data_IF_491328683184
#
_entry.id   IF_491328683184
#
_cell.length_a   1.000
_cell.length_b   1.000
_cell.length_c   1.000
_cell.angle_alpha   90.00
_cell.angle_beta   90.00
_cell.angle_gamma   90.00
#
_symmetry.space_group_name_H-M   'P 1'
#
loop_
_entity.id
_entity.type
_entity.pdbx_description
1 polymer ?
#
# COMPACT_ATOMS: atom_id res chain seq x y z
N UNK A 1 22.19 -4.57 -7.11
CA UNK A 1 22.52 -5.75 -6.44
C UNK A 1 22.31 -6.04 -5.10
N UNK A 2 22.79 -5.27 -4.60
CA UNK A 2 22.71 -5.14 -2.73
C UNK A 2 20.97 -4.94 -2.36
N UNK A 3 20.28 -3.93 -3.03
CA UNK A 3 18.65 -3.50 -2.63
C UNK A 3 18.42 -5.07 -2.69
N UNK A 4 17.99 -6.18 -3.82
CA UNK A 4 17.62 -7.01 -3.68
C UNK A 4 18.28 -8.26 -2.59
N UNK A 5 19.69 -8.34 -2.43
CA UNK A 5 19.96 -8.62 -1.16
C UNK A 5 19.54 -8.82 0.28
N UNK A 6 19.21 -7.09 0.75
CA UNK A 6 19.15 -7.07 1.61
C UNK A 6 17.98 -6.38 1.90
N UNK A 7 16.55 -6.88 0.61
CA UNK A 7 15.11 -6.44 0.93
C UNK A 7 15.29 -5.08 1.28
N UNK A 8 16.39 -4.03 0.60
CA UNK A 8 15.52 -2.56 0.05
C UNK A 8 15.09 -1.91 -0.72
N UNK A 9 14.24 -0.74 -0.31
CA UNK A 9 13.57 0.04 -1.60
C UNK A 9 14.83 -0.08 -2.71
N UNK A 10 14.07 -0.05 -4.00
CA UNK A 10 14.85 0.06 -5.44
C UNK A 10 14.94 1.95 -5.48
N UNK A 11 16.06 2.40 -4.86
CA UNK A 11 16.35 3.63 -5.06
C UNK A 11 16.69 4.34 -6.17
N UNK A 12 15.87 3.91 -7.25
CA UNK A 12 16.24 4.48 -8.70
C UNK A 12 15.62 5.87 -9.17
N UNK A 13 15.93 6.76 -7.97
CA UNK A 13 15.03 8.21 -8.01
C UNK A 13 14.79 9.00 -9.57
N UNK A 14 15.80 8.79 -10.80
CA UNK A 14 15.74 9.87 -11.53
C UNK A 14 15.27 8.54 -12.90
N UNK A 15 14.47 7.21 -12.68
CA UNK A 15 14.02 6.26 -13.43
C UNK A 15 12.36 6.53 -13.35
N UNK A 16 11.69 6.70 -14.64
CA UNK A 16 10.32 6.97 -15.18
C UNK A 16 9.61 5.97 -14.34
N UNK A 17 8.37 5.87 -13.68
CA UNK A 17 6.69 5.60 -12.92
C UNK A 17 7.02 4.18 -13.74
N UNK A 18 6.73 4.16 -14.71
CA UNK A 18 6.24 3.06 -16.03
C UNK A 18 7.51 1.85 -16.00
N UNK A 19 8.82 2.28 -15.88
CA UNK A 19 10.14 1.57 -16.05
C UNK A 19 10.28 1.16 -14.23
N UNK A 20 10.16 1.88 -13.79
CA UNK A 20 9.78 1.31 -11.70
C UNK A 20 9.06 0.42 -11.67
N UNK A 21 7.88 0.27 -12.06
CA UNK A 21 7.23 -0.92 -12.74
C UNK A 21 7.77 -2.43 -12.91
N UNK A 22 7.64 -1.93 -14.19
CA UNK A 22 8.49 -2.93 -15.06
C UNK A 22 9.55 -3.33 -14.29
N UNK A 23 10.65 -2.97 -13.84
CA UNK A 23 11.57 -3.59 -13.06
C UNK A 23 11.44 -4.72 -11.93
N UNK A 24 10.63 -3.45 -11.01
CA UNK A 24 10.08 -4.21 -9.48
C UNK A 24 9.54 -5.54 -9.80
N UNK A 25 8.53 -5.44 -11.20
CA UNK A 25 7.98 -6.53 -11.46
C UNK A 25 8.36 -7.72 -11.76
N UNK A 26 9.09 -7.58 -12.84
CA UNK A 26 10.27 -8.08 -13.30
C UNK A 26 10.94 -9.40 -12.23
N UNK A 27 12.11 -8.16 -10.94
CA UNK A 27 12.29 -9.19 -10.36
C UNK A 27 11.49 -10.08 -9.36
N UNK A 28 10.47 -9.35 -8.78
CA UNK A 28 9.55 -10.21 -7.85
C UNK A 28 8.82 -11.28 -8.74
N UNK A 29 8.63 -11.04 -10.21
CA UNK A 29 8.61 -12.86 -11.24
C UNK A 29 10.02 -14.04 -11.12
N UNK A 30 10.99 -13.29 -11.13
CA UNK A 30 12.26 -13.88 -11.59
C UNK A 30 12.43 -14.44 -10.09
N UNK A 31 12.25 -13.84 -8.90
CA UNK A 31 12.55 -14.24 -7.71
C UNK A 31 10.98 -15.34 -6.82
N UNK A 32 10.21 -15.20 -7.25
CA UNK A 32 8.70 -15.83 -6.68
C UNK A 32 7.78 -16.09 -7.52
N UNK A 33 7.82 -16.26 -8.75
CA UNK A 33 6.86 -16.47 -9.56
C UNK A 33 5.82 -15.70 -10.03
N UNK A 34 5.12 -15.60 -11.18
CA UNK A 34 4.40 -14.79 -11.50
C UNK A 34 3.04 -14.78 -10.70
N UNK A 35 2.98 -15.73 -9.75
CA UNK A 35 1.76 -16.13 -8.80
C UNK A 35 1.51 -14.90 -8.11
N UNK A 36 2.98 -14.17 -6.93
CA UNK A 36 2.95 -13.36 -6.53
C UNK A 36 2.33 -12.29 -6.99
N UNK A 37 2.66 -11.65 -8.42
CA UNK A 37 2.21 -10.54 -9.07
C UNK A 37 0.89 -10.85 -9.24
N UNK A 38 0.28 -11.70 -9.14
CA UNK A 38 -1.67 -11.49 -9.05
C UNK A 38 -1.84 -11.38 -7.63
N UNK A 39 -1.15 -11.14 -6.77
CA UNK A 39 -1.73 -10.86 -5.24
C UNK A 39 -1.44 -9.47 -4.56
N UNK A 40 -0.32 -9.06 -4.92
CA UNK A 40 0.25 -7.76 -4.96
C UNK A 40 1.30 -7.55 -6.14
N UNK A 41 1.13 -6.58 -7.17
CA UNK A 41 2.08 -5.64 -7.68
C UNK A 41 2.38 -4.49 -7.52
N UNK A 42 3.43 -3.89 -8.39
CA UNK A 42 3.60 -2.73 -8.17
C UNK A 42 3.01 -1.43 -7.97
N UNK A 43 1.94 -1.49 -9.38
CA UNK A 43 0.83 -0.69 -9.21
C UNK A 43 -0.06 -0.33 -7.85
N UNK A 44 -0.26 -2.02 -7.31
CA UNK A 44 -1.00 -1.69 -5.78
C UNK A 44 0.34 -0.34 -5.14
N UNK A 45 1.04 -0.02 -5.26
CA UNK A 45 1.57 0.85 -4.27
C UNK A 45 0.36 2.42 -4.28
N UNK A 46 -0.36 2.55 -5.15
CA UNK A 46 -1.01 3.70 -5.18
C UNK A 46 -2.28 3.64 -4.15
N UNK A 47 -2.46 2.35 -4.03
CA UNK A 47 -3.42 2.01 -2.63
C UNK A 47 -2.66 2.02 -0.79
N UNK A 48 -1.29 2.85 -0.80
CA UNK A 48 -1.15 3.05 0.27
C UNK A 48 -1.48 4.21 0.55
N UNK A 49 -1.87 5.28 -0.02
CA UNK A 49 -2.72 6.73 -0.17
C UNK A 49 -3.97 6.30 0.85
N UNK A 50 -4.52 5.01 1.65
CA UNK A 50 -5.75 4.78 2.42
C UNK A 50 -5.29 5.22 3.40
N UNK A 51 -3.98 4.69 3.67
CA UNK A 51 -2.97 5.25 5.12
C UNK A 51 -3.08 6.65 5.74
N UNK A 52 -3.06 7.57 4.28
CA UNK A 52 -2.88 8.99 4.18
C UNK A 52 -4.18 9.50 5.37
N UNK A 53 -4.00 11.04 6.29
CA UNK A 53 -4.52 11.49 6.75
C UNK A 53 -5.31 10.61 7.77
N UNK A 54 -4.12 10.23 8.66
CA UNK A 54 -5.03 8.77 9.57
C UNK A 54 -4.30 9.57 11.40
N UNK A 55 -5.20 9.80 11.43
CA UNK A 55 -5.28 10.79 13.16
C UNK A 55 -4.56 9.82 13.94
N UNK A 56 -4.94 8.19 14.28
CA UNK A 56 -4.09 7.22 14.58
C UNK A 56 -2.49 6.96 14.12
N UNK A 57 -2.18 7.88 13.27
CA UNK A 57 -0.62 7.60 12.58
C UNK A 57 -0.52 9.04 12.39
N UNK A 58 -0.31 9.74 13.77
CA UNK A 58 0.42 11.43 14.06
C UNK A 58 1.64 11.18 12.56
N UNK A 59 2.72 10.03 11.81
CA UNK A 59 3.72 10.56 11.31
C UNK A 59 3.56 9.84 10.26
N UNK A 60 2.77 9.33 9.66
CA UNK A 60 2.64 8.62 8.66
C UNK A 60 3.16 7.67 8.20
N UNK A 61 3.31 6.81 9.27
CA UNK A 61 4.11 5.97 9.64
C UNK A 61 3.63 4.52 8.56
N UNK A 62 2.13 3.79 8.64
CA UNK A 62 1.99 3.21 7.85
C UNK A 62 2.43 3.65 6.17
N UNK A 63 1.79 4.69 5.84
CA UNK A 63 1.90 5.04 4.31
C UNK A 63 3.26 4.98 3.70
N UNK A 64 4.33 5.67 4.94
CA UNK A 64 5.93 5.26 4.35
C UNK A 64 6.21 3.89 4.41
N UNK A 65 5.96 2.78 5.29
CA UNK A 65 6.16 1.88 5.25
C UNK A 65 5.64 1.24 3.72
N UNK A 66 4.56 1.25 3.55
CA UNK A 66 3.48 0.45 3.10
C UNK A 66 4.54 0.83 1.21
N UNK A 67 4.84 2.20 0.99
CA UNK A 67 5.76 2.75 -0.24
C UNK A 67 6.76 2.31 -0.21
N UNK A 68 7.19 1.81 1.01
CA UNK A 68 9.01 1.79 1.47
C UNK A 68 9.06 0.19 0.99
N UNK A 69 8.20 -1.00 1.81
CA UNK A 69 7.95 -2.25 1.52
C UNK A 69 7.44 -2.35 -0.23
N UNK A 70 6.22 -2.07 -0.89
CA UNK A 70 6.12 -1.68 -2.58
C UNK A 70 7.26 -1.97 -2.93
N UNK A 71 8.06 -1.43 -2.91
CA UNK A 71 9.41 -0.92 -3.91
C UNK A 71 10.64 -2.02 -3.35
N UNK A 72 10.45 -2.39 -2.29
CA UNK A 72 11.04 -3.73 -2.14
C UNK A 72 11.14 -4.89 -3.44
N UNK A 73 12.02 -4.94 -4.23
CA UNK A 73 11.12 -5.97 -5.38
C UNK A 73 11.87 -6.90 -4.53
N UNK A 74 13.04 -7.42 -3.73
CA UNK A 74 13.63 -8.72 -3.21
C UNK A 74 12.68 -8.95 -1.99
N UNK A 75 11.58 -8.97 -1.79
CA UNK A 75 10.86 -8.86 -0.84
C UNK A 75 9.53 -9.83 -1.07
N UNK A 76 9.49 -11.20 -0.87
CA UNK A 76 7.86 -11.62 -1.02
C UNK A 76 6.67 -11.03 -0.71
N UNK A 77 5.37 -11.18 -1.13
CA UNK A 77 4.59 -10.37 -1.28
C UNK A 77 3.72 -10.97 -0.20
N UNK A 78 3.72 -11.57 0.89
CA UNK A 78 3.67 -12.62 2.21
C UNK A 78 4.07 -11.50 3.17
N UNK A 79 5.52 -11.27 2.71
CA UNK A 79 5.98 -10.57 4.11
C UNK A 79 5.96 -9.01 3.63
N UNK A 80 5.59 -8.64 2.53
CA UNK A 80 5.12 -7.17 2.13
C UNK A 80 4.04 -6.39 2.91
N UNK A 81 3.01 -7.50 2.44
CA UNK A 81 1.39 -7.54 2.95
C UNK A 81 1.64 -7.79 4.76
N UNK A 82 2.46 -8.43 5.55
CA UNK A 82 2.29 -8.46 6.72
C UNK A 82 3.78 -7.67 7.51
N UNK A 83 4.55 -6.77 6.83
CA UNK A 83 4.74 -5.60 6.92
C UNK A 83 3.53 -4.17 7.41
N UNK A 84 3.02 -4.09 6.23
CA UNK A 84 1.87 -3.31 6.19
C UNK A 84 0.99 -3.29 7.06
N UNK A 85 0.65 -4.94 6.99
CA UNK A 85 -0.43 -5.23 8.46
C UNK A 85 0.11 -4.82 9.96
N UNK A 86 0.94 -4.78 10.07
CA UNK A 86 2.05 -4.91 11.47
C UNK A 86 2.59 -3.48 11.40
N UNK A 87 2.51 -1.78 10.91
CA UNK A 87 2.91 -0.86 11.04
C UNK A 87 2.35 0.08 11.94
N UNK A 88 1.09 -0.14 12.29
CA UNK A 88 1.07 -0.35 13.39
C UNK A 88 0.26 -1.46 14.18
N UNK A 89 0.66 -1.13 15.82
CA UNK A 89 -0.47 -2.63 16.70
C UNK A 89 -1.74 -2.94 16.47
N UNK A 90 -2.60 -2.14 15.78
CA UNK A 90 -3.78 -2.26 15.43
C UNK A 90 -3.69 -1.31 13.99
N UNK A 91 -4.06 -1.99 13.00
CA UNK A 91 -4.33 -1.35 11.75
C UNK A 91 -5.63 -1.86 11.36
N UNK A 92 -6.47 -0.39 11.17
CA UNK A 92 -8.15 -0.92 11.51
C UNK A 92 -8.11 -0.63 9.65
N UNK A 93 -6.78 0.05 8.67
CA UNK A 93 -6.85 0.68 7.51
C UNK A 93 -6.45 -0.70 6.40
N UNK A 94 -5.85 -1.39 7.11
CA UNK A 94 -5.24 -3.06 6.38
C UNK A 94 -5.85 -3.50 5.91
N UNK A 95 -7.25 -3.37 6.01
CA UNK A 95 -8.70 -4.11 5.36
C UNK A 95 -8.77 -2.91 3.55
N UNK A 96 -8.92 -2.12 4.09
CA UNK A 96 -9.34 -1.11 2.85
C UNK A 96 -8.34 -0.75 2.04
N UNK A 97 -6.80 -1.20 2.71
CA UNK A 97 -6.22 -1.20 1.45
C UNK A 97 -6.44 -2.74 0.77
N UNK A 98 -6.48 -3.67 1.37
CA UNK A 98 -6.78 -5.14 0.49
C UNK A 98 -7.91 -5.06 -0.73
N UNK A 99 -8.95 -4.46 -0.02
CA UNK A 99 -10.04 -3.93 -0.86
C UNK A 99 -8.84 -2.78 -2.31
N UNK A 100 -8.85 -2.33 -1.82
CA UNK A 100 -8.27 -0.99 -2.94
C UNK A 100 -7.03 -1.94 -4.06
N UNK A 101 -6.41 -3.24 -3.69
CA UNK A 101 -5.62 -3.72 -4.22
C UNK A 101 -6.73 -5.10 -5.29
N UNK A 102 -7.89 -5.34 -4.61
CA UNK A 102 -8.50 -6.38 -5.42
C UNK A 102 -9.20 -5.30 -6.44
N UNK A 103 -9.59 -3.86 -6.07
CA UNK A 103 -10.32 -2.97 -7.01
C UNK A 103 -9.12 -3.01 -7.77
N UNK A 104 -8.06 -2.57 -7.89
CA UNK A 104 -7.23 -1.91 -9.27
C UNK A 104 -6.92 -2.97 -9.77
N UNK A 105 -7.09 -4.13 -9.64
CA UNK A 105 -7.06 -5.57 -10.31
C UNK A 105 -8.01 -6.06 -11.26
N UNK A 106 -9.77 -5.62 -10.52
CA UNK A 106 -10.32 -5.47 -11.12
C UNK A 106 -11.16 -4.60 -12.42
N UNK A 107 -10.62 -3.42 -11.71
CA UNK A 107 -11.31 -1.83 -12.24
C UNK A 107 -9.89 -1.30 -12.35
N UNK A 108 -10.62 -0.17 -14.26
CA UNK A 108 -9.36 0.51 -14.20
C UNK A 108 -10.35 1.70 -13.74
N UNK A 109 -10.84 2.07 -12.84
CA UNK A 109 -11.31 3.00 -12.32
C UNK A 109 -10.62 3.75 -11.12
N UNK A 110 -10.35 4.78 -10.94
CA UNK A 110 -9.83 4.59 -9.53
C UNK A 110 -10.48 4.68 -8.61
N UNK A 111 -9.56 4.18 -7.27
CA UNK A 111 -9.79 3.57 -6.07
C UNK A 111 -10.97 5.27 -5.60
N UNK A 112 -12.08 5.13 -4.78
CA UNK A 112 -12.61 6.70 -4.24
C UNK A 112 -12.96 5.80 -2.53
N UNK A 113 -12.23 6.32 -2.02
CA UNK A 113 -11.77 6.47 -0.34
C UNK A 113 -13.12 5.53 0.44
N UNK A 114 -14.61 7.12 -0.01
CA UNK A 114 -15.81 7.33 0.89
C UNK A 114 -16.71 5.85 0.31
N UNK A 115 -16.19 5.44 -1.03
CA UNK A 115 -17.10 4.88 -1.77
C UNK A 115 -16.90 3.20 -1.12
N UNK A 116 -15.76 2.86 -0.44
CA UNK A 116 -15.17 1.77 0.00
C UNK A 116 -15.15 1.03 1.16
N UNK A 117 -14.88 2.54 1.92
CA UNK A 117 -14.28 2.49 3.33
C UNK A 117 -14.67 3.26 4.28
N UNK A 118 -14.62 2.98 5.37
CA UNK A 118 -15.29 4.39 6.46
C UNK A 118 -14.09 4.99 7.30
N UNK A 119 -14.53 6.44 6.70
CA UNK A 119 -13.42 7.23 7.82
C UNK A 119 -13.61 7.12 9.37
N UNK A 120 -14.26 6.70 9.73
CA UNK A 120 -14.16 6.36 11.56
C UNK A 120 -12.87 5.26 11.64
N UNK A 121 -12.35 4.42 10.36
CA UNK A 121 -11.13 4.26 10.51
C UNK A 121 -9.88 4.92 10.87
N UNK A 122 -10.46 6.70 10.04
CA UNK A 122 -8.73 7.49 10.43
C UNK A 122 -9.22 8.26 11.25
N UNK A 123 -10.56 7.84 12.18
CA UNK A 123 -10.41 9.23 13.25
C UNK A 123 -10.36 9.07 14.22
N UNK A 124 -9.71 9.65 15.85
CA UNK A 124 -9.72 9.54 16.60
C UNK A 124 -10.62 10.11 17.47
N UNK A 125 -11.04 9.23 18.67
CA UNK A 125 -12.40 9.81 19.61
C UNK A 125 -11.89 11.32 20.14
N UNK A 126 -13.13 11.98 20.38
CA UNK A 126 -13.66 13.02 20.91
C UNK A 126 -12.78 14.20 20.02
N UNK A 127 -12.36 13.99 18.92
CA UNK A 127 -12.32 15.45 18.29
C UNK A 127 -13.65 15.61 17.48
N UNK A 128 -13.52 16.89 16.93
CA UNK A 128 -14.60 17.18 15.87
C UNK A 128 -14.17 17.21 14.89
N UNK A 129 -15.05 16.12 13.76
CA UNK A 129 -14.62 16.26 12.40
C UNK A 129 -15.60 17.39 11.59
N UNK A 130 -15.30 18.11 10.19
CA UNK A 130 -15.80 18.84 9.75
C UNK A 130 -16.40 18.46 8.45
N UNK A 131 -17.37 17.80 8.11
CA UNK A 131 -17.43 17.27 6.19
C UNK A 131 -18.64 16.99 6.20
N UNK A 132 -18.66 16.44 5.14
CA UNK A 132 -20.14 15.81 4.60
C UNK A 132 -20.65 14.98 5.40
N UNK A 133 -22.12 14.45 6.04
CA UNK A 133 -22.28 13.49 6.66
C UNK A 133 -22.07 11.88 6.23
N UNK A 134 -21.46 11.12 6.88
CA UNK A 134 -21.47 9.59 7.16
C UNK A 134 -22.43 8.90 6.78
N UNK A 135 -22.90 9.13 5.73
CA UNK A 135 -24.55 7.78 5.28
C UNK A 135 -24.08 6.61 5.53
N UNK A 136 -24.61 5.96 6.68
CA UNK A 136 -24.73 4.74 7.26
C UNK A 136 -25.17 3.55 6.99
#
# INVERSE_FOLDING_TARGET
>A
MESIRFSRPLHCDTMELRSKITIIDCIQSEMYGFAQLSALNFTDVTCCDVFADNDNDAESECENVCVAVMQMAGLRNDRKLRKIKTCMKRNPLYRCFLRCVQWNHESSAAFVFEEHCSWRNKMLPGKLYLGDELRV
#
